data_IF_362586194800
#
_entry.id   IF_362586194800
#
_cell.length_a   1.000
_cell.length_b   1.000
_cell.length_c   1.000
_cell.angle_alpha   90.00
_cell.angle_beta   90.00
_cell.angle_gamma   90.00
#
_symmetry.space_group_name_H-M   'P 1'
#
loop_
_entity.id
_entity.type
_entity.pdbx_description
1 polymer ?
#
# COMPACT_ATOMS: atom_id res chain seq x y z
N UNK A 1 27.88 -50.09 0.85
CA UNK A 1 27.52 -49.55 0.32
C UNK A 1 27.97 -47.98 1.43
N UNK A 2 28.73 -48.22 1.53
CA UNK A 2 30.06 -47.33 0.95
C UNK A 2 29.93 -45.74 -0.13
N UNK A 3 30.46 -45.16 0.61
CA UNK A 3 31.05 -43.74 0.59
C UNK A 3 32.02 -43.77 -1.09
N UNK A 4 32.05 -43.21 -1.53
CA UNK A 4 33.49 -42.25 -2.36
C UNK A 4 33.86 -40.79 -2.16
N UNK A 5 34.85 -40.39 -0.89
CA UNK A 5 35.91 -40.05 -1.24
C UNK A 5 36.06 -38.60 -2.44
N UNK A 6 36.70 -37.96 -1.89
CA UNK A 6 38.11 -36.66 -2.33
C UNK A 6 38.72 -37.06 -3.13
N UNK A 7 39.06 -36.37 -4.62
CA UNK A 7 40.30 -35.99 -4.98
C UNK A 7 40.29 -34.74 -5.53
N UNK A 8 41.62 -34.23 -5.34
CA UNK A 8 41.87 -32.97 -5.69
C UNK A 8 42.82 -33.10 -7.07
N UNK A 9 43.49 -32.05 -8.27
CA UNK A 9 44.26 -32.06 -8.91
C UNK A 9 44.39 -30.93 -9.93
N UNK A 10 45.29 -29.52 -9.93
CA UNK A 10 46.71 -29.55 -9.72
C UNK A 10 46.60 -28.53 -11.23
N UNK A 11 46.95 -27.46 -10.96
CA UNK A 11 47.48 -26.24 -12.30
C UNK A 11 48.87 -27.00 -13.03
N UNK A 12 48.99 -26.54 -14.33
CA UNK A 12 50.30 -26.69 -14.76
C UNK A 12 50.72 -25.29 -15.01
N UNK A 13 52.13 -25.72 -14.39
CA UNK A 13 53.09 -24.45 -14.94
C UNK A 13 54.25 -24.64 -15.55
N UNK A 14 54.37 -23.67 -16.32
CA UNK A 14 55.79 -23.53 -17.24
C UNK A 14 55.76 -22.41 -17.86
N UNK A 15 57.17 -21.48 -17.71
CA UNK A 15 58.67 -21.92 -17.79
C UNK A 15 58.93 -20.34 -17.15
N UNK A 16 60.46 -20.49 -16.28
CA UNK A 16 61.01 -19.34 -16.43
C UNK A 16 61.85 -18.66 -17.30
N UNK A 17 62.44 -17.98 -18.18
CA UNK A 17 63.42 -16.94 -18.72
C UNK A 17 63.61 -15.95 -18.15
N UNK A 18 65.22 -16.14 -17.03
CA UNK A 18 65.39 -15.10 -16.56
C UNK A 18 66.38 -14.62 -17.88
N UNK A 19 66.59 -13.31 -17.87
CA UNK A 19 68.03 -12.25 -18.38
C UNK A 19 67.76 -10.82 -17.86
N UNK A 20 69.06 -10.41 -16.55
CA UNK A 20 69.89 -9.15 -16.81
C UNK A 20 68.78 -8.22 -16.80
N UNK A 21 68.95 -7.18 -15.50
CA UNK A 21 69.31 -5.92 -15.36
C UNK A 21 70.37 -5.36 -16.72
N UNK A 22 69.95 -4.07 -17.25
CA UNK A 22 70.57 -2.54 -17.53
C UNK A 22 69.85 -1.36 -17.17
N UNK A 23 70.20 -0.50 -16.33
CA UNK A 23 69.65 0.78 -16.21
C UNK A 23 70.05 1.34 -17.36
N UNK A 24 68.35 2.29 -17.75
CA UNK A 24 68.85 3.66 -18.44
C UNK A 24 67.73 4.54 -18.05
N UNK A 25 67.94 5.75 -17.55
CA UNK A 25 67.11 6.36 -16.99
C UNK A 25 66.90 7.35 -18.47
N UNK A 26 65.07 7.29 -18.61
CA UNK A 26 64.67 7.80 -19.56
C UNK A 26 63.27 8.38 -18.79
N UNK A 27 63.03 10.03 -18.98
CA UNK A 27 62.19 10.75 -18.45
C UNK A 27 60.64 10.18 -19.35
N UNK A 28 59.89 9.83 -19.25
CA UNK A 28 58.31 9.38 -19.76
C UNK A 28 57.34 10.43 -18.92
N UNK A 29 57.78 11.79 -20.03
CA UNK A 29 56.53 12.51 -19.95
C UNK A 29 55.17 11.94 -19.78
N UNK A 30 53.94 11.44 -18.68
CA UNK A 30 53.23 10.84 -18.03
C UNK A 30 52.03 12.19 -19.31
N UNK A 31 51.52 11.92 -20.57
CA UNK A 31 50.49 12.80 -20.86
C UNK A 31 49.68 12.41 -20.50
N UNK A 32 48.79 13.46 -19.65
CA UNK A 32 47.18 12.92 -19.20
C UNK A 32 46.10 12.81 -20.57
N UNK A 33 45.92 11.79 -20.86
CA UNK A 33 44.48 12.33 -22.06
C UNK A 33 43.47 12.30 -21.01
N UNK A 34 42.69 13.41 -21.34
CA UNK A 34 41.32 13.77 -20.49
C UNK A 34 40.61 12.97 -21.01
N UNK A 35 39.93 11.80 -20.18
CA UNK A 35 38.64 10.98 -20.80
C UNK A 35 37.73 12.35 -20.62
N UNK A 36 37.37 12.76 -22.23
CA UNK A 36 36.24 13.24 -22.19
C UNK A 36 34.79 12.40 -21.47
N UNK A 37 34.34 12.43 -20.39
CA UNK A 37 32.79 11.60 -19.89
C UNK A 37 31.96 12.36 -20.89
N UNK A 38 31.43 11.88 -21.73
CA UNK A 38 29.97 12.65 -22.06
C UNK A 38 29.29 12.39 -21.03
N UNK A 39 28.96 13.33 -20.69
CA UNK A 39 27.93 13.53 -19.66
C UNK A 39 26.55 13.64 -20.04
N UNK A 40 25.62 12.17 -20.26
CA UNK A 40 24.40 11.91 -20.14
C UNK A 40 23.59 13.05 -20.33
N UNK A 41 23.00 14.44 -20.89
CA UNK A 41 22.53 15.22 -20.99
C UNK A 41 21.51 14.58 -19.93
N UNK A 42 20.88 14.77 -18.90
CA UNK A 42 19.47 14.62 -18.58
C UNK A 42 18.56 15.05 -19.28
N UNK A 43 17.32 14.11 -19.70
CA UNK A 43 16.36 14.29 -20.48
C UNK A 43 15.42 15.81 -19.74
N UNK A 44 14.97 16.37 -20.94
CA UNK A 44 13.85 18.26 -20.43
C UNK A 44 13.17 17.47 -19.53
N UNK A 45 12.89 18.37 -18.51
CA UNK A 45 12.19 18.09 -17.51
C UNK A 45 11.03 18.89 -17.93
N UNK A 46 9.86 17.77 -18.22
CA UNK A 46 8.76 18.33 -18.98
C UNK A 46 7.95 19.41 -18.24
N UNK A 47 7.44 20.42 -19.25
CA UNK A 47 7.43 21.56 -19.29
C UNK A 47 5.79 22.04 -18.18
N UNK A 48 4.89 20.42 -17.95
CA UNK A 48 3.94 20.44 -17.02
C UNK A 48 4.04 18.78 -16.45
N UNK A 49 4.43 18.45 -15.34
CA UNK A 49 4.59 17.25 -15.08
C UNK A 49 3.19 17.11 -14.62
N UNK A 50 2.65 15.84 -14.98
CA UNK A 50 1.03 15.59 -14.67
C UNK A 50 1.25 15.26 -13.21
N UNK A 51 0.18 16.27 -12.88
CA UNK A 51 -0.67 16.22 -10.75
C UNK A 51 -0.45 15.23 -10.94
N UNK A 52 -0.03 15.07 -9.26
CA UNK A 52 -0.06 13.25 -8.98
C UNK A 52 -1.04 13.39 -8.29
N UNK A 53 -2.65 12.86 -8.92
CA UNK A 53 -3.99 12.78 -9.20
C UNK A 53 -4.49 11.27 -8.16
N UNK A 54 -3.69 9.79 -8.45
CA UNK A 54 -3.65 8.74 -8.22
C UNK A 54 -3.09 8.44 -6.90
N UNK A 55 -3.95 7.45 -6.37
CA UNK A 55 -3.89 6.62 -5.40
C UNK A 55 -3.84 5.10 -6.01
N UNK A 56 -2.88 4.51 -5.75
CA UNK A 56 -3.07 3.04 -5.97
C UNK A 56 -2.67 2.06 -4.79
N UNK A 57 -3.37 0.95 -4.85
CA UNK A 57 -3.28 -0.13 -4.10
C UNK A 57 -2.29 -0.94 -4.76
N UNK A 58 -1.13 -1.64 -3.87
CA UNK A 58 -0.53 -2.92 -3.97
C UNK A 58 -0.83 -4.27 -3.26
N UNK A 59 -1.31 -5.09 -4.08
CA UNK A 59 -1.89 -6.13 -3.35
C UNK A 59 -0.49 -7.31 -3.08
N UNK A 60 -0.29 -8.00 -2.26
CA UNK A 60 0.66 -8.55 -1.64
C UNK A 60 1.31 -9.60 -2.38
N UNK A 61 0.40 -10.07 -3.54
CA UNK A 61 0.56 -11.62 -4.23
C UNK A 61 1.28 -10.79 -5.01
N UNK A 62 1.39 -9.56 -5.99
CA UNK A 62 2.02 -9.31 -7.22
C UNK A 62 2.82 -7.87 -6.88
N UNK A 63 3.04 -8.04 -5.40
CA UNK A 63 4.01 -6.75 -5.09
C UNK A 63 5.40 -6.32 -6.01
N UNK A 64 6.14 -7.35 -6.46
CA UNK A 64 7.63 -7.10 -7.18
C UNK A 64 6.63 -6.34 -8.32
N UNK A 65 5.55 -6.61 -9.03
CA UNK A 65 4.93 -6.48 -10.39
C UNK A 65 4.28 -4.98 -10.35
N UNK A 66 3.83 -4.94 -9.13
CA UNK A 66 3.44 -3.63 -8.48
C UNK A 66 4.04 -2.63 -8.34
N UNK A 67 4.98 -2.98 -8.18
CA UNK A 67 6.17 -1.81 -7.59
C UNK A 67 7.31 -1.10 -8.63
N UNK A 68 7.10 -2.35 -9.88
CA UNK A 68 7.75 -1.92 -10.68
C UNK A 68 6.86 -0.88 -11.96
N UNK A 69 5.36 -1.50 -11.56
CA UNK A 69 4.74 -0.21 -12.48
C UNK A 69 4.58 0.90 -11.87
N UNK A 70 4.64 0.85 -10.54
CA UNK A 70 4.19 2.17 -9.92
C UNK A 70 6.06 2.90 -10.25
N UNK A 71 6.92 2.81 -9.88
CA UNK A 71 8.19 3.21 -10.03
C UNK A 71 8.32 3.73 -11.52
N UNK A 72 7.68 2.74 -12.67
CA UNK A 72 7.80 3.64 -13.80
C UNK A 72 6.46 4.46 -14.06
N UNK A 73 5.60 4.93 -13.36
CA UNK A 73 4.58 5.78 -13.42
C UNK A 73 4.40 6.92 -12.21
N UNK A 74 5.17 6.85 -11.59
CA UNK A 74 5.44 7.45 -9.95
C UNK A 74 5.25 8.74 -10.26
N UNK A 75 5.32 9.81 -11.17
CA UNK A 75 4.54 11.00 -10.94
C UNK A 75 3.41 11.02 -11.54
N UNK A 76 2.30 10.18 -11.84
CA UNK A 76 1.16 9.75 -11.49
C UNK A 76 0.35 9.81 -10.06
N UNK A 77 1.01 9.53 -9.01
CA UNK A 77 0.52 9.05 -8.03
C UNK A 77 0.67 9.75 -6.94
N UNK A 78 -0.35 10.38 -6.13
CA UNK A 78 0.02 11.23 -4.71
C UNK A 78 0.72 10.19 -3.53
N UNK A 79 0.26 8.71 -3.48
CA UNK A 79 0.46 7.99 -2.63
C UNK A 79 -0.18 6.90 -3.11
N UNK A 80 0.49 5.38 -2.24
CA UNK A 80 0.26 4.43 -2.26
C UNK A 80 -0.08 3.68 -1.31
N UNK A 81 -0.84 2.57 -1.25
CA UNK A 81 -1.39 1.80 -0.09
C UNK A 81 -0.81 0.13 -0.77
N UNK A 82 0.03 -0.33 -0.19
CA UNK A 82 0.44 -1.81 -0.17
C UNK A 82 -0.29 -2.64 0.78
N UNK A 83 -0.94 -3.87 0.37
CA UNK A 83 -1.28 -4.71 1.10
C UNK A 83 -0.78 -5.87 2.43
N UNK A 84 0.11 -5.27 2.97
CA UNK A 84 0.71 -5.99 3.87
C UNK A 84 0.61 -6.24 5.41
N UNK A 85 -0.96 -5.55 5.99
CA UNK A 85 -1.16 -5.50 6.73
C UNK A 85 -2.57 -6.03 7.69
N UNK A 86 -3.13 -6.60 8.11
CA UNK A 86 -4.59 -7.17 8.77
C UNK A 86 -4.33 -6.89 10.39
N UNK A 87 -5.94 -6.21 10.40
CA UNK A 87 -6.31 -6.70 11.91
C UNK A 87 -6.25 -8.05 12.24
N UNK A 88 -5.64 -9.27 13.36
CA UNK A 88 -6.22 -10.47 13.70
C UNK A 88 -6.20 -10.41 14.91
N UNK A 89 -7.71 -11.70 15.75
CA UNK A 89 -7.70 -12.26 16.63
C UNK A 89 -6.17 -12.10 17.84
N UNK A 90 -6.29 -11.38 18.68
CA UNK A 90 -5.23 -11.86 19.80
C UNK A 90 -5.76 -12.29 20.70
N UNK A 91 -7.28 -12.37 21.18
CA UNK A 91 -7.80 -13.27 22.09
C UNK A 91 -9.13 -13.34 21.45
N UNK A 92 -10.22 -14.10 22.16
CA UNK A 92 -11.69 -14.19 21.76
C UNK A 92 -12.29 -12.49 21.88
N UNK A 93 -11.35 -11.78 21.78
CA UNK A 93 -12.29 -10.05 22.24
C UNK A 93 -11.43 -9.10 22.48
N UNK A 94 -10.11 -9.47 21.90
CA UNK A 94 -8.94 -8.70 21.07
C UNK A 94 -8.43 -8.81 20.20
N UNK A 95 -8.08 -7.46 19.75
CA UNK A 95 -7.02 -7.70 17.86
C UNK A 95 -5.71 -7.47 18.53
N UNK A 96 -5.26 -7.91 17.49
CA UNK A 96 -3.63 -7.33 17.18
C UNK A 96 -3.37 -6.79 15.69
N UNK A 97 -2.44 -5.90 15.52
CA UNK A 97 -2.39 -5.95 13.68
C UNK A 97 -1.37 -6.63 13.67
N UNK A 98 -0.94 -6.97 12.66
CA UNK A 98 0.01 -8.39 12.19
C UNK A 98 0.28 -8.02 10.73
N UNK A 99 0.98 -8.52 10.52
CA UNK A 99 1.95 -8.70 8.67
C UNK A 99 0.97 -9.48 8.12
N UNK A 100 -0.25 -9.49 7.08
CA UNK A 100 -0.57 -10.10 5.64
C UNK A 100 0.33 -10.74 5.21
N UNK A 101 0.25 -12.54 5.13
CA UNK A 101 0.58 -13.22 4.50
C UNK A 101 2.52 -12.73 4.58
N UNK A 102 3.06 -13.39 5.19
CA UNK A 102 4.71 -13.32 5.46
C UNK A 102 5.28 -13.83 4.24
N UNK A 103 4.12 -13.94 3.34
CA UNK A 103 5.53 -13.82 2.22
C UNK A 103 6.05 -12.83 1.32
N UNK A 104 6.13 -11.98 1.76
CA UNK A 104 7.26 -10.77 1.97
C UNK A 104 8.45 -10.82 3.46
N UNK A 105 9.32 -10.91 3.28
CA UNK A 105 10.64 -10.51 3.75
C UNK A 105 10.16 -9.21 4.63
N UNK A 106 10.94 -9.41 5.95
CA UNK A 106 10.73 -7.53 6.11
C UNK A 106 11.71 -6.88 5.39
N UNK A 107 13.23 -7.19 4.89
CA UNK A 107 14.03 -7.21 3.68
C UNK A 107 13.15 -6.78 3.29
N UNK A 108 12.51 -7.42 2.08
CA UNK A 108 11.57 -7.23 1.22
C UNK A 108 10.87 -5.98 1.52
N UNK A 109 9.94 -5.85 2.28
CA UNK A 109 9.00 -4.92 2.22
C UNK A 109 9.97 -3.72 3.32
N UNK A 110 10.82 -3.77 3.59
CA UNK A 110 12.11 -2.35 4.02
C UNK A 110 12.45 -1.87 2.02
N UNK A 111 13.10 -2.77 1.33
CA UNK A 111 13.55 -2.48 -0.15
C UNK A 111 12.40 -2.08 -0.84
N UNK A 112 11.25 -2.47 -0.80
CA UNK A 112 9.61 -1.93 -1.47
C UNK A 112 9.29 -0.76 -1.00
N UNK A 113 9.41 -0.36 0.33
CA UNK A 113 9.29 0.76 0.70
C UNK A 113 10.16 1.87 0.40
N UNK A 114 11.46 1.46 0.61
CA UNK A 114 12.85 2.71 0.16
C UNK A 114 12.59 3.00 -1.47
N UNK A 115 11.92 2.04 -1.98
CA UNK A 115 11.64 2.43 -3.47
C UNK A 115 10.44 3.20 -3.95
N UNK A 116 9.22 3.06 -2.92
CA UNK A 116 8.19 4.03 -3.47
C UNK A 116 8.63 4.76 -2.82
N UNK A 117 8.82 5.09 -1.67
CA UNK A 117 9.48 6.73 -1.18
C UNK A 117 10.53 7.12 -1.64
N UNK A 118 11.29 6.51 -2.58
CA UNK A 118 12.18 7.14 -3.12
C UNK A 118 11.72 8.03 -4.53
N UNK A 119 10.65 7.45 -4.65
CA UNK A 119 9.95 8.19 -5.86
C UNK A 119 8.92 9.71 -5.61
N UNK A 120 9.10 9.51 -3.95
CA UNK A 120 8.21 10.87 -3.43
C UNK A 120 6.70 10.24 -3.08
N UNK A 121 6.20 9.32 -3.45
CA UNK A 121 5.10 9.02 -2.73
C UNK A 121 4.55 8.99 -1.59
N UNK A 122 3.62 9.04 -1.08
CA UNK A 122 3.22 9.02 0.55
C UNK A 122 3.03 7.22 0.53
N UNK A 123 3.45 6.69 1.36
CA UNK A 123 3.22 5.41 1.78
C UNK A 123 2.30 5.33 2.99
N UNK A 124 0.88 4.95 2.73
CA UNK A 124 0.22 4.53 3.78
C UNK A 124 -0.61 3.00 3.66
N UNK A 125 0.26 1.74 4.04
CA UNK A 125 -0.16 1.04 3.44
C UNK A 125 -1.49 0.24 4.52
N UNK A 126 -2.43 -0.48 3.78
CA UNK A 126 -3.83 -0.88 4.09
C UNK A 126 -3.55 -1.96 5.37
N UNK A 127 -5.04 -1.85 5.97
CA UNK A 127 -4.90 -2.95 7.20
C UNK A 127 -6.19 -3.13 6.97
N UNK A 128 -6.61 -4.36 6.32
CA UNK A 128 -7.79 -5.22 6.75
C UNK A 128 -8.50 -5.98 7.78
N UNK A 129 -9.61 -6.22 7.61
CA UNK A 129 -10.04 -6.93 8.97
C UNK A 129 -10.16 -8.17 8.28
N UNK A 130 -9.02 -8.79 9.81
CA UNK A 130 -9.22 -10.47 9.03
C UNK A 130 -9.17 -10.89 10.47
N UNK A 131 -10.13 -10.85 11.43
CA UNK A 131 -10.63 -11.03 12.83
C UNK A 131 -11.88 -12.08 12.45
N UNK A 132 -13.02 -12.08 11.51
CA UNK A 132 -14.31 -12.39 11.27
C UNK A 132 -14.99 -11.96 11.84
N UNK A 133 -16.12 -12.10 11.49
CA UNK A 133 -17.80 -11.32 11.46
C UNK A 133 -17.74 -11.21 12.81
N UNK A 134 -18.64 -10.11 12.91
CA UNK A 134 -19.06 -9.62 14.41
C UNK A 134 -17.19 -9.18 15.55
N UNK A 135 -16.53 -9.68 14.78
CA UNK A 135 -15.09 -9.00 15.96
C UNK A 135 -14.73 -7.87 16.36
N UNK A 136 -14.34 -7.48 15.29
CA UNK A 136 -14.06 -6.00 15.10
C UNK A 136 -14.80 -4.88 15.58
N UNK A 137 -15.99 -5.01 15.46
CA UNK A 137 -17.13 -4.45 16.12
C UNK A 137 -17.37 -4.60 17.59
N UNK A 138 -16.84 -5.37 17.92
CA UNK A 138 -17.04 -5.78 19.32
C UNK A 138 -15.41 -5.04 20.37
N UNK A 139 -14.71 -5.64 19.13
CA UNK A 139 -13.49 -4.55 19.46
C UNK A 139 -13.64 -3.22 20.01
N UNK A 140 -14.75 -2.46 18.48
CA UNK A 140 -14.41 -0.52 18.73
C UNK A 140 -15.20 -0.41 19.80
N UNK A 141 -16.62 -1.16 19.82
CA UNK A 141 -17.41 -0.99 20.43
C UNK A 141 -16.98 -1.06 22.52
N UNK A 142 -15.62 -1.55 22.51
CA UNK A 142 -15.20 -1.61 23.87
C UNK A 142 -13.95 -0.52 23.75
N UNK A 143 -14.42 0.47 25.08
CA UNK A 143 -13.03 1.16 24.68
C UNK A 143 -12.03 1.34 24.63
N UNK A 144 -11.73 0.50 25.95
CA UNK A 144 -9.88 0.12 26.26
C UNK A 144 -9.34 -0.54 25.09
N UNK A 145 -9.81 -1.55 24.37
CA UNK A 145 -9.53 -2.01 23.20
C UNK A 145 -9.83 -1.66 21.87
N UNK A 146 -10.75 -0.63 21.72
CA UNK A 146 -10.45 0.57 20.75
C UNK A 146 -9.38 1.75 20.66
N UNK A 147 -8.78 1.76 22.04
CA UNK A 147 -7.41 2.47 21.95
C UNK A 147 -6.69 1.52 21.98
N UNK A 148 -6.18 0.31 22.60
CA UNK A 148 -5.40 -0.13 22.27
C UNK A 148 -5.14 -0.62 20.71
N UNK A 149 -6.28 -0.98 19.96
CA UNK A 149 -5.47 -1.21 18.53
C UNK A 149 -5.27 0.02 17.94
N UNK A 150 -5.82 1.47 18.28
CA UNK A 150 -5.17 2.74 17.75
C UNK A 150 -3.90 2.69 18.31
N UNK A 151 -3.79 2.75 19.52
CA UNK A 151 -1.95 2.73 19.68
C UNK A 151 -1.19 1.50 18.87
N UNK A 152 -1.95 0.40 18.49
CA UNK A 152 -0.87 -0.63 17.71
C UNK A 152 -0.74 -0.20 16.62
N UNK A 153 -1.66 0.76 15.97
CA UNK A 153 -1.68 1.23 14.69
C UNK A 153 -0.88 2.81 14.69
N UNK A 154 -0.97 3.62 15.04
CA UNK A 154 0.23 4.55 15.35
C UNK A 154 1.64 4.19 15.32
N UNK A 155 1.49 2.93 16.30
CA UNK A 155 2.74 2.62 16.70
C UNK A 155 3.62 1.69 15.22
N UNK A 156 2.65 1.24 14.88
CA UNK A 156 3.04 0.20 13.54
C UNK A 156 3.70 1.60 12.21
N UNK A 157 2.54 2.39 12.28
CA UNK A 157 3.21 3.77 11.28
C UNK A 157 4.34 4.52 11.06
N UNK A 158 4.58 4.55 13.08
CA UNK A 158 5.77 5.40 13.47
C UNK A 158 7.17 4.43 13.40
N UNK A 159 6.89 3.22 13.60
CA UNK A 159 8.27 2.30 14.02
C UNK A 159 8.70 1.65 12.54
N UNK A 160 7.73 2.07 11.36
CA UNK A 160 8.07 1.76 10.17
C UNK A 160 8.21 2.74 8.72
N UNK A 161 8.33 4.06 9.80
CA UNK A 161 8.29 5.42 8.80
C UNK A 161 7.30 5.35 8.23
N UNK A 162 6.25 5.06 7.81
CA UNK A 162 5.11 5.37 7.07
C UNK A 162 4.83 6.76 7.10
N UNK A 163 3.29 7.17 5.52
CA UNK A 163 2.89 8.22 5.96
C UNK A 163 1.98 8.71 6.49
N UNK A 164 1.23 7.68 6.75
CA UNK A 164 -0.05 7.11 7.08
C UNK A 164 -0.29 5.79 6.93
N UNK A 165 -1.72 5.58 7.92
CA UNK A 165 -2.66 4.11 6.75
C UNK A 165 -3.83 4.42 6.05
N UNK A 166 -4.11 3.26 5.35
CA UNK A 166 -5.44 3.19 4.87
C UNK A 166 -6.23 2.25 4.96
N UNK A 167 -7.23 2.35 5.98
CA UNK A 167 -7.78 1.23 6.56
C UNK A 167 -9.23 1.03 6.09
N UNK A 168 -9.16 -0.57 5.91
CA UNK A 168 -9.98 -1.45 4.94
C UNK A 168 -10.90 -2.56 5.96
N UNK A 169 -12.04 -1.85 6.65
CA UNK A 169 -12.19 -2.65 7.49
C UNK A 169 -13.96 -3.01 7.06
N UNK A 170 -14.07 -4.42 5.96
CA UNK A 170 -15.15 -4.66 5.22
C UNK A 170 -15.82 -5.48 5.89
N UNK A 171 -15.64 -6.28 6.80
CA UNK A 171 -16.54 -7.29 7.26
C UNK A 171 -17.95 -6.59 8.01
N UNK A 172 -17.89 -5.46 8.70
CA UNK A 172 -19.35 -4.98 9.07
C UNK A 172 -20.25 -4.93 7.80
N UNK A 173 -19.81 -4.49 7.07
CA UNK A 173 -20.35 -5.03 5.46
C UNK A 173 -20.72 -5.66 4.84
N UNK A 174 -20.26 -6.69 4.67
CA UNK A 174 -20.38 -7.72 3.91
C UNK A 174 -20.34 -9.38 4.32
N UNK A 175 -19.96 -9.49 6.09
CA UNK A 175 -20.51 -10.20 7.26
C UNK A 175 -20.69 -10.45 8.07
N UNK A 176 -21.08 -9.35 8.59
CA UNK A 176 -21.69 -9.02 10.25
C UNK A 176 -23.10 -9.10 10.10
N UNK A 177 -23.83 -8.81 9.07
CA UNK A 177 -25.21 -8.49 8.97
C UNK A 177 -25.61 -6.95 9.25
N UNK A 178 -26.60 -6.62 8.05
CA UNK A 178 -27.07 -4.91 8.53
C UNK A 178 -27.60 -5.20 10.01
N UNK A 179 -28.01 -6.17 10.32
CA UNK A 179 -28.66 -5.80 11.94
C UNK A 179 -27.64 -5.86 12.57
N UNK A 180 -26.58 -5.44 12.23
CA UNK A 180 -25.67 -5.09 13.79
C UNK A 180 -25.49 -3.62 13.52
N UNK A 181 -25.36 -3.24 11.91
CA UNK A 181 -24.98 -2.02 11.90
C UNK A 181 -25.29 -0.67 12.32
N UNK A 182 -26.65 -0.74 13.05
CA UNK A 182 -27.11 -0.06 14.68
C UNK A 182 -25.94 0.53 15.54
N UNK A 183 -25.15 -0.71 15.89
CA UNK A 183 -24.39 -0.94 16.73
C UNK A 183 -22.96 -0.96 16.97
N UNK A 184 -22.65 -0.84 15.70
CA UNK A 184 -21.18 -0.73 14.47
C UNK A 184 -21.15 0.77 14.23
N UNK A 185 -21.77 1.42 13.87
CA UNK A 185 -21.50 2.85 13.00
C UNK A 185 -21.18 3.56 14.26
N UNK A 186 -21.80 3.90 15.52
CA UNK A 186 -21.60 5.14 16.26
C UNK A 186 -19.72 4.54 17.19
N UNK A 187 -19.57 2.91 17.03
CA UNK A 187 -18.23 2.68 17.40
C UNK A 187 -17.03 2.68 16.15
N UNK A 188 -17.85 2.75 15.34
CA UNK A 188 -17.30 3.09 13.89
C UNK A 188 -16.31 4.53 14.10
N UNK A 189 -17.22 5.24 13.65
CA UNK A 189 -16.88 6.55 14.76
C UNK A 189 -15.90 7.28 15.48
N UNK A 190 -16.22 6.61 16.55
CA UNK A 190 -15.77 6.74 17.65
C UNK A 190 -13.86 6.36 17.55
N UNK A 191 -13.94 4.91 16.76
CA UNK A 191 -12.26 4.45 16.29
C UNK A 191 -11.68 5.45 15.12
N UNK A 192 -12.83 5.85 14.02
CA UNK A 192 -11.88 6.99 13.12
C UNK A 192 -11.86 8.26 14.03
N UNK A 193 -12.11 8.94 14.75
CA UNK A 193 -11.71 10.08 15.51
C UNK A 193 -10.62 9.75 16.09
N UNK A 194 -10.89 8.99 17.14
CA UNK A 194 -9.73 8.61 18.18
C UNK A 194 -8.60 8.53 17.12
N UNK A 195 -8.28 7.42 15.95
CA UNK A 195 -7.23 7.09 15.27
C UNK A 195 -7.25 7.89 14.20
N UNK A 196 -7.29 8.94 14.08
CA UNK A 196 -7.62 10.34 12.86
C UNK A 196 -6.57 11.10 14.10
N UNK A 197 -7.20 11.66 15.43
CA UNK A 197 -6.48 12.25 16.51
C UNK A 197 -5.14 12.26 17.00
N UNK A 198 -4.62 10.77 16.78
CA UNK A 198 -3.83 10.24 17.42
C UNK A 198 -2.80 10.25 16.07
N UNK A 199 -3.18 9.84 14.86
CA UNK A 199 -2.20 10.09 13.30
C UNK A 199 -1.63 11.52 13.48
N UNK A 200 -2.89 12.40 13.14
CA UNK A 200 -2.49 13.70 13.24
C UNK A 200 -1.77 14.28 14.09
N UNK A 201 -1.27 13.93 15.28
CA UNK A 201 -0.70 14.68 16.23
C UNK A 201 0.89 14.44 16.02
N UNK A 202 1.42 13.05 14.99
CA UNK A 202 2.24 12.18 14.59
C UNK A 202 2.40 12.84 12.81
N UNK A 203 1.80 13.81 12.52
CA UNK A 203 1.93 14.14 11.56
C UNK A 203 1.78 13.20 10.51
N UNK A 204 0.76 12.21 10.72
CA UNK A 204 0.77 10.83 9.45
C UNK A 204 -1.21 11.08 9.21
N UNK A 205 -1.03 10.23 8.06
CA UNK A 205 -2.67 10.72 7.61
C UNK A 205 -3.34 8.90 7.81
N UNK A 206 -4.56 9.24 7.58
CA UNK A 206 -5.47 8.56 7.68
C UNK A 206 -6.61 8.46 6.19
N UNK A 207 -6.35 7.50 5.24
CA UNK A 207 -7.32 6.68 4.36
C UNK A 207 -8.54 6.14 5.06
N UNK A 208 -9.79 6.32 4.53
CA UNK A 208 -10.47 4.85 5.20
C UNK A 208 -10.80 4.37 3.34
N UNK A 209 -11.07 3.41 3.18
CA UNK A 209 -11.63 2.27 2.00
C UNK A 209 -13.10 1.84 2.69
N UNK A 210 -14.05 2.17 1.65
CA UNK A 210 -15.59 1.75 1.95
C UNK A 210 -16.28 1.94 0.58
N UNK A 211 -16.97 0.64 1.13
CA UNK A 211 -18.19 0.17 0.29
C UNK A 211 -19.23 1.60 -0.63
N UNK A 212 -19.82 2.11 -1.48
CA UNK A 212 -20.35 2.41 -2.19
C UNK A 212 -21.65 2.67 -1.40
N UNK A 213 -22.16 4.42 -1.60
CA UNK A 213 -23.42 4.99 -0.83
C UNK A 213 -23.84 6.02 -1.38
N UNK A 214 -25.03 5.66 -1.49
CA UNK A 214 -26.27 6.65 -2.30
C UNK A 214 -26.83 5.92 -3.72
N UNK A 215 -26.48 5.18 -3.31
CA UNK A 215 -27.30 4.24 -4.33
C UNK A 215 -28.13 2.81 -4.45
N UNK A 216 -28.83 2.47 -5.15
CA UNK A 216 -29.70 1.34 -4.63
C UNK A 216 -28.65 -0.09 -4.69
N UNK A 217 -28.78 -0.30 -3.89
CA UNK A 217 -27.73 -1.88 -3.84
C UNK A 217 -26.27 -1.43 -3.12
N UNK A 218 -26.14 -0.17 -2.67
CA UNK A 218 -24.97 0.34 -2.21
C UNK A 218 -25.56 1.28 -1.27
N UNK A 219 -26.24 0.88 0.18
CA UNK A 219 -26.48 2.01 1.20
C UNK A 219 -25.83 1.49 2.24
N UNK A 220 -24.21 1.23 2.79
CA UNK A 220 -23.82 0.83 3.59
C UNK A 220 -23.41 2.35 4.72
N UNK A 221 -24.20 1.98 4.97
CA UNK A 221 -24.65 2.99 6.09
C UNK A 221 -23.90 3.01 7.62
N UNK A 222 -23.16 1.81 7.61
CA UNK A 222 -22.68 1.77 8.69
C UNK A 222 -21.32 2.71 8.98
N UNK A 223 -20.86 3.06 7.53
CA UNK A 223 -19.17 4.01 7.30
C UNK A 223 -19.43 5.29 8.02
N UNK A 224 -21.03 5.97 8.11
CA UNK A 224 -21.33 7.23 8.34
C UNK A 224 -20.31 8.34 8.12
N UNK A 225 -20.16 8.07 6.86
CA UNK A 225 -19.01 9.17 5.44
C UNK A 225 -19.84 10.49 6.13
N UNK A 226 -20.64 11.24 6.76
CA UNK A 226 -20.59 12.37 6.88
C UNK A 226 -20.10 12.12 8.71
N UNK A 227 -20.31 11.65 9.25
CA UNK A 227 -19.83 11.71 10.74
C UNK A 227 -17.85 11.54 10.55
N UNK A 228 -17.33 10.71 9.98
CA UNK A 228 -16.04 10.22 9.61
C UNK A 228 -15.27 11.18 8.80
N UNK A 229 -16.07 12.30 7.71
CA UNK A 229 -15.45 12.92 6.61
C UNK A 229 -14.63 13.98 7.62
N UNK A 230 -15.28 14.85 8.14
CA UNK A 230 -13.96 15.46 9.21
C UNK A 230 -12.45 14.92 9.95
N UNK A 231 -12.96 13.98 9.88
CA UNK A 231 -11.88 12.87 10.71
C UNK A 231 -10.31 12.65 9.73
N UNK A 232 -10.66 12.28 8.83
CA UNK A 232 -10.13 11.22 7.65
C UNK A 232 -9.35 12.25 6.39
N UNK A 233 -8.18 11.93 5.69
CA UNK A 233 -7.62 13.14 4.92
C UNK A 233 -8.43 12.30 3.18
N UNK A 234 -8.65 10.82 3.17
CA UNK A 234 -9.13 10.54 2.26
C UNK A 234 -10.06 9.57 1.99
N UNK A 235 -10.98 9.44 1.78
CA UNK A 235 -12.20 8.86 1.91
C UNK A 235 -12.31 7.71 0.18
N UNK A 236 -11.61 6.47 0.53
CA UNK A 236 -11.68 5.76 -0.88
C UNK A 236 -12.82 4.59 -1.17
N UNK A 237 -13.61 5.16 -2.02
CA UNK A 237 -15.22 4.30 -2.27
C UNK A 237 -14.88 3.28 -3.21
N UNK A 238 -14.88 2.13 -2.68
CA UNK A 238 -14.65 0.92 -3.69
C UNK A 238 -15.60 1.35 -4.97
N UNK A 239 -16.10 1.99 -5.78
CA UNK A 239 -16.96 1.92 -6.68
C UNK A 239 -16.95 0.80 -8.26
N UNK A 240 -16.42 -0.25 -7.41
CA UNK A 240 -16.79 -1.51 -8.16
C UNK A 240 -17.48 -2.95 -7.73
N UNK A 241 -17.17 -3.68 -8.53
CA UNK A 241 -17.89 -5.03 -8.39
C UNK A 241 -19.31 -4.91 -8.36
N UNK A 242 -20.00 -3.84 -9.33
CA UNK A 242 -21.36 -3.60 -9.08
C UNK A 242 -21.64 -4.84 -9.88
N UNK A 243 -20.94 -5.83 -11.31
CA UNK A 243 -21.16 -6.80 -11.56
C UNK A 243 -20.04 -7.78 -10.71
N UNK A 244 -20.87 -8.75 -9.98
CA UNK A 244 -19.47 -9.64 -9.09
C UNK A 244 -20.50 -11.24 -9.58
N UNK A 245 -21.47 -11.58 -9.55
CA UNK A 245 -21.68 -13.18 -9.27
C UNK A 245 -22.25 -13.35 -10.91
N UNK A 246 -22.69 -11.76 -11.46
CA UNK A 246 -23.52 -12.51 -12.89
C UNK A 246 -23.31 -12.05 -13.87
N UNK A 247 -23.01 -11.81 -15.01
CA UNK A 247 -22.42 -10.75 -16.06
C UNK A 247 -23.07 -9.49 -16.18
N UNK A 248 -21.75 -8.50 -16.08
CA UNK A 248 -22.14 -6.76 -16.21
C UNK A 248 -20.74 -6.08 -15.95
N UNK A 249 -21.43 -4.77 -16.30
CA UNK A 249 -19.96 -4.27 -16.09
C UNK A 249 -19.20 -4.47 -15.13
N UNK A 250 -18.08 -4.76 -14.55
CA UNK A 250 -17.49 -4.53 -13.24
C UNK A 250 -17.61 -3.17 -12.41
N UNK A 251 -17.01 -2.02 -13.06
CA UNK A 251 -17.39 -0.94 -12.77
C UNK A 251 -18.73 0.23 -12.62
N UNK A 252 -19.47 -1.18 -12.82
CA UNK A 252 -20.83 -0.10 -13.20
C UNK A 252 -21.22 0.65 -14.06
N UNK A 253 -22.77 1.23 -14.72
CA UNK A 253 -22.67 2.42 -15.65
C UNK A 253 -22.44 3.64 -14.80
N UNK A 254 -21.28 4.23 -15.55
CA UNK A 254 -21.03 5.60 -15.68
C UNK A 254 -22.45 6.75 -14.28
N UNK A 255 -23.29 6.78 -14.79
CA UNK A 255 -24.97 6.42 -14.02
C UNK A 255 -24.76 6.97 -12.80
N UNK A 256 -24.08 5.61 -12.13
CA UNK A 256 -24.15 4.63 -10.88
C UNK A 256 -22.74 5.50 -10.32
N UNK A 257 -21.84 5.29 -10.88
CA UNK A 257 -20.42 6.08 -10.54
C UNK A 257 -20.89 7.18 -10.27
N UNK A 258 -21.65 8.14 -11.18
CA UNK A 258 -21.88 9.55 -10.86
C UNK A 258 -22.80 9.97 -9.46
N UNK A 259 -23.90 9.05 -9.39
CA UNK A 259 -24.45 9.08 -8.31
C UNK A 259 -23.88 8.84 -6.91
N UNK A 260 -22.85 8.05 -7.09
CA UNK A 260 -22.34 7.63 -5.54
C UNK A 260 -21.38 9.08 -5.50
N UNK A 261 -20.43 9.75 -6.62
CA UNK A 261 -19.71 10.80 -6.53
C UNK A 261 -20.50 12.15 -5.94
N UNK A 262 -21.49 12.23 -6.42
CA UNK A 262 -22.62 13.11 -6.09
C UNK A 262 -22.63 13.21 -4.43
N UNK A 263 -23.29 11.88 -4.13
CA UNK A 263 -23.79 11.46 -2.45
C UNK A 263 -22.23 12.10 -1.62
N UNK A 264 -21.12 11.18 -2.20
CA UNK A 264 -19.78 11.71 -1.45
C UNK A 264 -19.62 13.07 -1.21
N UNK A 265 -19.82 14.02 -2.28
CA UNK A 265 -19.62 15.53 -2.47
C UNK A 265 -20.62 16.16 -1.98
N UNK A 266 -21.70 15.50 -1.56
CA UNK A 266 -22.53 16.21 -0.74
C UNK A 266 -22.34 16.28 1.24
N UNK A 267 -21.73 15.11 1.62
CA UNK A 267 -21.53 14.90 3.12
C UNK A 267 -20.27 15.07 3.44
N UNK A 268 -19.03 15.41 2.23
CA UNK A 268 -17.95 15.64 2.33
C UNK A 268 -16.99 16.35 1.12
N UNK A 269 -15.76 17.59 1.91
CA UNK A 269 -14.88 18.07 0.83
C UNK A 269 -14.82 17.90 -0.03
N UNK A 270 -14.89 17.72 -1.50
CA UNK A 270 -14.39 16.58 -2.68
C UNK A 270 -13.28 16.39 -3.02
N UNK A 271 -12.09 17.43 -2.14
CA UNK A 271 -10.55 17.09 -2.44
C UNK A 271 -10.60 15.75 -1.54
N UNK A 272 -11.33 15.29 -0.89
CA UNK A 272 -11.13 14.17 -0.13
C UNK A 272 -11.20 12.82 -0.31
N UNK A 273 -12.69 13.12 -1.59
CA UNK A 273 -12.93 11.54 -2.48
C UNK A 273 -12.22 11.73 -3.31
N UNK A 274 -11.58 9.67 -3.32
CA UNK A 274 -11.31 9.31 -4.18
C UNK A 274 -12.61 7.83 -4.95
N UNK A 275 -12.63 7.62 -5.77
CA UNK A 275 -13.37 7.17 -6.78
C UNK A 275 -11.95 6.15 -7.23
N UNK A 276 -12.63 4.75 -6.17
CA UNK A 276 -12.04 3.54 -6.77
C UNK A 276 -12.38 3.09 -8.53
N UNK A 277 -11.32 2.44 -9.16
CA UNK A 277 -11.70 2.07 -10.08
C UNK A 277 -11.24 0.81 -10.40
N UNK A 278 -11.76 -0.30 -11.09
CA UNK A 278 -10.71 -1.92 -11.16
C UNK A 278 -10.01 -1.84 -12.69
N UNK A 279 -9.56 -2.43 -11.77
CA UNK A 279 -8.35 -2.59 -13.47
C UNK A 279 -7.86 -4.30 -13.36
N UNK A 280 -9.56 -4.82 -13.28
CA UNK A 280 -9.79 -6.22 -13.26
C UNK A 280 -11.15 -6.50 -14.36
N UNK A 281 -11.26 -7.40 -15.01
CA UNK A 281 -12.89 -7.87 -15.36
C UNK A 281 -13.05 -9.21 -14.57
N UNK A 282 -14.31 -9.52 -15.18
CA UNK A 282 -14.67 -11.16 -15.28
C UNK A 282 -14.97 -11.52 -16.08
N UNK A 283 -14.60 -13.47 -15.83
CA UNK A 283 -15.23 -13.91 -16.60
C UNK A 283 -16.15 -15.01 -16.19
N UNK A 284 -17.24 -15.15 -16.78
CA UNK A 284 -18.23 -15.87 -16.17
C UNK A 284 -18.48 -16.96 -17.26
N UNK A 285 -18.10 -17.97 -16.68
CA UNK A 285 -19.02 -19.35 -17.34
C UNK A 285 -20.58 -19.23 -17.14
N UNK A 286 -21.07 -18.65 -18.42
CA UNK A 286 -22.61 -18.57 -18.56
C UNK A 286 -23.14 -20.20 -19.25
#
# INVERSE_FOLDING_TARGET
>A
MTAPTTEAAKTPKRMRRTIAALSAVGLVAAGIVPSAGIAQAAAPAEANPPKRIMSGWLPYWTTSESTKSFVANASLFSDISPFWHNAVKSSSSSSKVAIQNNSLSSGTRASVLAQLKGRGALVMPSITDGTGAGHMSAVMRNAAKRAALVNQISNLVNSNGYDGIDLDFEKFAFSDGQASWSKTRPAWVRFIKQLSAVLHADGKKLAVAVPPMGVPNGDYWVYDWPAIGPHVDKLRIMAYDYAYSVPGPVGGPLSWVKQIAAYAASVMPPDKVQLGTPTYGRDWVV
#
